data_IF_019838657441
#
_entry.id   IF_019838657441
#
_cell.length_a   1.000
_cell.length_b   1.000
_cell.length_c   1.000
_cell.angle_alpha   90.00
_cell.angle_beta   90.00
_cell.angle_gamma   90.00
#
_symmetry.space_group_name_H-M   'P 1'
#
loop_
_entity.id
_entity.type
_entity.pdbx_description
1 polymer ?
#
# COMPACT_ATOMS: atom_id res chain seq x y z
N UNK A 1 -15.21 -33.29 19.62
CA UNK A 1 -15.01 -32.97 18.33
C UNK A 1 -15.76 -32.07 17.33
N UNK A 2 -17.05 -31.80 17.57
CA UNK A 2 -17.94 -31.23 17.01
C UNK A 2 -18.00 -29.52 17.15
N UNK A 3 -17.21 -29.44 18.37
CA UNK A 3 -17.27 -27.64 18.98
C UNK A 3 -16.09 -27.49 17.90
N UNK A 4 -15.01 -28.38 18.10
CA UNK A 4 -13.66 -27.77 17.82
C UNK A 4 -13.46 -27.83 16.01
N UNK A 5 -14.63 -28.18 15.41
CA UNK A 5 -14.92 -28.20 14.00
C UNK A 5 -15.84 -26.93 13.71
N UNK A 6 -16.98 -26.25 14.34
CA UNK A 6 -17.66 -25.33 14.59
C UNK A 6 -16.08 -24.11 14.74
N UNK A 7 -15.68 -24.35 15.56
CA UNK A 7 -14.58 -23.20 15.98
C UNK A 7 -13.62 -22.79 14.79
N UNK A 8 -12.98 -24.46 14.21
CA UNK A 8 -12.43 -24.00 12.78
C UNK A 8 -12.85 -23.47 11.53
N UNK A 9 -14.25 -23.94 11.64
CA UNK A 9 -15.01 -23.12 10.27
C UNK A 9 -15.38 -21.83 10.66
N UNK A 10 -15.87 -21.29 11.82
CA UNK A 10 -15.99 -19.94 12.13
C UNK A 10 -14.48 -18.88 12.46
N UNK A 11 -13.42 -19.73 12.21
CA UNK A 11 -11.84 -19.17 12.14
C UNK A 11 -11.75 -18.83 10.32
N UNK A 12 -11.91 -19.93 10.08
CA UNK A 12 -11.90 -20.02 8.87
C UNK A 12 -12.63 -18.55 7.72
N UNK A 13 -14.48 -18.84 8.13
CA UNK A 13 -14.75 -17.91 7.81
C UNK A 13 -14.94 -16.33 7.89
N UNK A 14 -14.04 -16.08 8.93
CA UNK A 14 -13.56 -14.60 9.25
C UNK A 14 -12.53 -14.55 8.80
N UNK A 15 -11.41 -15.73 8.43
CA UNK A 15 -10.27 -15.66 7.67
C UNK A 15 -10.48 -14.72 6.26
N UNK A 16 -11.80 -15.44 5.78
CA UNK A 16 -12.70 -15.18 4.14
C UNK A 16 -13.00 -13.55 4.32
N UNK A 17 -13.43 -13.43 4.86
CA UNK A 17 -14.28 -11.96 5.21
C UNK A 17 -13.26 -11.20 5.40
N UNK A 18 -12.14 -11.47 5.84
CA UNK A 18 -11.13 -10.35 5.97
C UNK A 18 -10.48 -10.13 4.87
N UNK A 19 -10.33 -10.77 3.86
CA UNK A 19 -9.11 -10.67 2.66
C UNK A 19 -9.57 -9.34 1.69
N UNK A 20 -11.47 -9.15 1.92
CA UNK A 20 -11.94 -8.06 0.97
C UNK A 20 -12.11 -7.14 2.20
N UNK A 21 -11.96 -6.92 3.06
CA UNK A 21 -12.58 -6.39 4.40
C UNK A 21 -11.60 -4.79 4.00
N UNK A 22 -11.97 -4.00 3.83
CA UNK A 22 -11.63 -2.43 4.11
C UNK A 22 -11.22 -1.81 4.71
N UNK A 23 -10.47 -0.64 4.79
CA UNK A 23 -9.97 -0.16 6.23
C UNK A 23 -10.82 0.21 7.69
N UNK A 24 -11.82 0.98 6.94
CA UNK A 24 -13.07 0.81 8.23
C UNK A 24 -13.74 -0.51 8.57
N UNK A 25 -13.91 -1.80 8.00
CA UNK A 25 -14.36 -2.46 8.16
C UNK A 25 -13.99 -3.45 9.27
N UNK A 26 -14.90 -4.17 10.25
CA UNK A 26 -14.63 -4.64 11.18
C UNK A 26 -13.43 -5.46 10.72
N UNK A 27 -13.52 -6.42 9.87
CA UNK A 27 -12.58 -7.49 9.93
C UNK A 27 -10.99 -6.92 9.32
N UNK A 28 -11.03 -5.56 9.05
CA UNK A 28 -9.65 -4.96 8.60
C UNK A 28 -8.45 -5.47 9.30
N UNK A 29 -8.83 -5.39 10.99
CA UNK A 29 -7.52 -5.64 11.72
C UNK A 29 -7.04 -7.26 11.73
N UNK A 30 -8.16 -7.99 11.32
CA UNK A 30 -7.71 -9.60 10.95
C UNK A 30 -6.83 -9.49 9.54
N UNK A 31 -7.36 -8.73 8.58
CA UNK A 31 -6.47 -8.72 7.11
C UNK A 31 -5.38 -8.24 7.70
N UNK A 32 -4.95 -7.16 8.56
CA UNK A 32 -3.73 -6.80 8.61
C UNK A 32 -2.65 -8.12 9.63
N UNK A 33 -3.33 -8.18 10.67
CA UNK A 33 -2.23 -9.34 11.38
C UNK A 33 -2.39 -10.66 10.37
N UNK A 34 -3.11 -10.72 9.47
CA UNK A 34 -2.82 -12.19 8.56
C UNK A 34 -1.43 -11.64 7.40
N UNK A 35 -1.61 -10.54 7.25
CA UNK A 35 -0.62 -10.08 6.30
C UNK A 35 0.40 -9.69 6.88
N UNK A 36 0.71 -9.38 7.89
CA UNK A 36 1.76 -9.42 8.76
C UNK A 36 2.32 -10.64 9.38
N UNK A 37 1.54 -11.57 9.85
CA UNK A 37 2.00 -12.89 10.14
C UNK A 37 2.84 -13.40 8.74
N UNK A 38 2.23 -13.18 7.48
CA UNK A 38 2.80 -13.72 5.98
C UNK A 38 4.17 -13.06 5.85
N UNK A 39 4.49 -12.06 6.45
CA UNK A 39 5.88 -11.38 6.06
C UNK A 39 6.65 -11.73 7.77
N UNK A 40 6.32 -12.07 8.62
CA UNK A 40 7.06 -13.03 9.01
C UNK A 40 7.75 -14.14 9.11
N UNK A 41 6.73 -14.40 8.45
CA UNK A 41 6.67 -16.08 7.81
C UNK A 41 8.16 -16.14 6.45
N UNK A 42 7.60 -15.31 6.21
CA UNK A 42 8.34 -14.98 4.68
C UNK A 42 9.97 -14.99 5.45
N UNK A 43 11.04 -15.92 4.69
CA UNK A 43 12.22 -15.81 5.24
C UNK A 43 12.82 -15.74 3.86
N UNK A 44 12.71 -15.89 2.54
CA UNK A 44 13.41 -15.36 1.14
C UNK A 44 13.29 -13.89 0.90
N UNK A 45 14.45 -13.06 0.95
CA UNK A 45 14.17 -11.69 1.05
C UNK A 45 13.31 -11.17 -0.61
N UNK A 46 13.59 -12.15 -1.61
CA UNK A 46 12.81 -11.69 -2.89
C UNK A 46 11.64 -12.01 -2.80
N UNK A 47 10.89 -12.82 -1.84
CA UNK A 47 9.44 -13.29 -1.73
C UNK A 47 8.71 -12.45 -1.23
N UNK A 48 9.67 -12.07 -0.02
CA UNK A 48 9.24 -10.73 1.10
C UNK A 48 8.80 -9.76 0.09
N UNK A 49 9.70 -9.44 -0.81
CA UNK A 49 9.89 -8.12 -1.06
C UNK A 49 8.57 -7.80 -2.54
N UNK A 50 8.29 -9.17 -2.92
CA UNK A 50 7.16 -9.48 -3.67
C UNK A 50 5.84 -9.38 -3.09
N UNK A 51 5.82 -9.81 -1.64
CA UNK A 51 4.83 -9.89 -0.89
C UNK A 51 4.71 -7.97 -0.56
N UNK A 52 5.89 -7.52 -0.09
CA UNK A 52 5.30 -6.23 -0.05
C UNK A 52 4.54 -5.55 -1.25
N UNK A 53 5.37 -5.86 -2.37
CA UNK A 53 5.18 -4.93 -3.79
C UNK A 53 3.36 -5.35 -4.00
N UNK A 54 3.21 -6.81 -3.26
CA UNK A 54 1.36 -6.84 -3.64
C UNK A 54 0.49 -6.16 -2.84
N UNK A 55 1.31 -5.68 -1.33
CA UNK A 55 0.53 -5.42 -0.41
C UNK A 55 0.35 -3.92 -0.90
N UNK A 56 1.66 -3.60 -1.26
CA UNK A 56 1.10 -1.73 -1.94
C UNK A 56 0.04 -1.37 -2.83
N UNK A 57 0.14 -2.48 -3.80
CA UNK A 57 -0.71 -2.75 -4.90
C UNK A 57 -2.21 -2.36 -3.99
N UNK A 58 -2.13 -3.57 -3.05
CA UNK A 58 -3.90 -3.60 -2.52
C UNK A 58 -4.00 -1.96 -1.80
N UNK A 59 -3.34 -1.78 -1.31
CA UNK A 59 -3.26 -0.33 -0.44
C UNK A 59 -3.45 0.70 -1.37
N UNK A 60 -3.33 0.59 -2.79
CA UNK A 60 -3.17 1.97 -3.84
C UNK A 60 -4.88 1.38 -3.98
N UNK A 61 -5.17 0.06 -4.60
CA UNK A 61 -7.03 -0.01 -4.24
C UNK A 61 -7.90 0.48 -3.98
N UNK A 62 -7.57 0.14 -2.31
CA UNK A 62 -8.38 0.59 -1.57
C UNK A 62 -8.53 2.37 -1.24
N UNK A 63 -7.49 2.78 -1.56
CA UNK A 63 -6.80 4.45 -1.11
C UNK A 63 -8.01 5.15 -2.22
N UNK A 64 -8.53 4.47 -3.80
CA UNK A 64 -9.33 4.87 -4.38
C UNK A 64 -10.45 4.62 -4.24
N UNK A 65 -11.24 3.60 -3.53
CA UNK A 65 -11.76 3.09 -2.82
C UNK A 65 -12.46 3.78 -1.95
N UNK A 66 -11.94 4.72 -0.86
CA UNK A 66 -12.15 4.92 0.00
C UNK A 66 -12.07 6.58 -0.23
N UNK A 67 -11.15 7.46 -1.45
CA UNK A 67 -11.49 8.26 -2.10
C UNK A 67 -13.01 8.75 -2.49
N UNK A 68 -13.31 7.68 -3.04
CA UNK A 68 -14.91 6.97 -3.90
C UNK A 68 -16.07 7.48 -3.27
N UNK A 69 -15.95 7.20 -1.62
CA UNK A 69 -16.37 7.34 -0.44
C UNK A 69 -16.36 8.95 -0.20
N UNK A 70 -15.26 9.73 -0.25
CA UNK A 70 -15.29 10.70 0.27
C UNK A 70 -14.48 10.85 1.61
N UNK A 71 -13.42 9.67 1.95
CA UNK A 71 -12.94 9.44 3.15
C UNK A 71 -11.75 9.85 2.92
N UNK A 72 -11.54 11.20 3.17
CA UNK A 72 -10.15 11.39 2.49
C UNK A 72 -8.62 11.64 3.54
N UNK A 73 -9.48 11.21 4.53
CA UNK A 73 -8.28 10.55 5.76
C UNK A 73 -8.03 9.69 5.88
N UNK A 74 -8.60 8.73 5.60
CA UNK A 74 -8.39 7.05 5.25
C UNK A 74 -7.52 6.74 3.75
N UNK A 75 -8.17 7.74 3.03
CA UNK A 75 -7.31 7.64 1.61
C UNK A 75 -5.89 8.15 1.58
N UNK A 76 -5.94 9.32 1.86
CA UNK A 76 -4.11 10.10 2.46
C UNK A 76 -3.39 8.69 3.31
N UNK A 77 -3.81 8.25 4.58
CA UNK A 77 -3.06 7.05 5.16
C UNK A 77 -2.75 6.28 4.08
N UNK A 78 -4.28 5.68 3.33
CA UNK A 78 -3.49 4.50 2.74
C UNK A 78 -2.25 4.64 1.62
N UNK A 79 -2.47 5.62 0.85
CA UNK A 79 -0.83 6.24 -0.36
C UNK A 79 0.10 6.29 1.38
N UNK A 80 0.16 6.63 2.07
CA UNK A 80 1.51 6.57 2.62
C UNK A 80 1.87 5.45 2.87
N UNK A 81 0.90 4.47 3.42
CA UNK A 81 0.83 3.16 3.64
C UNK A 81 1.37 2.63 2.61
N UNK A 82 1.31 2.17 1.41
CA UNK A 82 1.85 2.33 -0.02
C UNK A 82 2.93 2.51 -0.16
N UNK A 83 3.37 3.90 0.19
CA UNK A 83 4.65 4.13 -0.09
C UNK A 83 5.87 3.77 0.97
N UNK A 84 5.02 3.50 2.80
CA UNK A 84 6.26 2.82 3.53
C UNK A 84 6.19 1.03 2.55
N UNK A 85 5.15 0.92 2.27
CA UNK A 85 5.80 -0.74 1.91
C UNK A 85 7.07 -0.69 0.44
N UNK A 86 6.66 0.45 -0.29
CA UNK A 86 7.16 0.69 -1.43
C UNK A 86 8.74 0.78 -1.37
N UNK A 87 8.98 1.78 -0.65
CA UNK A 87 10.53 2.04 0.12
C UNK A 87 11.16 1.30 0.92
N UNK A 88 10.72 0.41 1.92
CA UNK A 88 11.29 -0.81 2.08
C UNK A 88 11.46 -1.67 1.52
N UNK A 89 10.78 -1.66 0.34
CA UNK A 89 11.60 -2.79 -0.94
C UNK A 89 12.71 -2.04 -1.65
N UNK A 90 12.57 -0.60 -2.09
CA UNK A 90 13.78 -0.32 -2.85
C UNK A 90 14.47 -0.21 -1.58
N UNK A 91 14.60 0.20 -0.45
CA UNK A 91 15.76 0.36 0.33
C UNK A 91 16.24 -1.17 1.01
N UNK A 92 15.78 -2.07 0.53
CA UNK A 92 16.23 -3.18 1.20
C UNK A 92 17.65 -3.79 -0.05
N UNK A 93 18.52 -4.82 0.48
CA UNK A 93 19.64 -5.09 0.09
C UNK A 93 19.75 -5.64 -1.65
N UNK A 94 18.55 -5.68 -1.61
CA UNK A 94 18.25 -6.37 -3.18
C UNK A 94 18.52 -5.34 -4.18
N UNK A 95 17.86 -3.87 -4.20
CA UNK A 95 18.56 -3.26 -4.98
C UNK A 95 19.41 -2.08 -5.09
N UNK A 96 20.58 -2.48 -4.01
CA UNK A 96 21.75 -1.40 -3.40
C UNK A 96 21.44 -0.13 -3.39
N UNK A 97 20.28 0.11 -3.35
CA UNK A 97 19.93 1.47 -2.94
C UNK A 97 19.92 2.25 -1.23
N UNK A 98 20.23 3.78 -1.48
CA UNK A 98 20.36 4.06 0.05
C UNK A 98 19.60 3.34 0.97
N UNK A 99 19.44 2.99 2.26
CA UNK A 99 18.39 2.59 3.21
C UNK A 99 17.39 3.82 3.63
N UNK A 100 16.82 3.58 4.35
CA UNK A 100 15.36 4.36 4.24
C UNK A 100 15.68 5.60 5.40
N UNK A 101 16.88 5.15 5.71
CA UNK A 101 17.53 6.60 6.63
C UNK A 101 18.31 7.72 5.78
N UNK A 102 18.60 7.17 4.19
CA UNK A 102 18.80 8.83 3.48
C UNK A 102 17.61 8.80 2.41
N UNK A 103 16.84 7.81 2.17
CA UNK A 103 15.23 8.15 1.13
C UNK A 103 14.01 8.65 2.43
N UNK A 104 13.86 10.18 2.59
CA UNK A 104 13.40 10.57 3.50
C UNK A 104 11.98 9.56 3.79
N UNK A 105 11.58 9.49 4.93
CA UNK A 105 10.16 8.54 5.58
C UNK A 105 9.18 9.19 4.43
N UNK A 106 7.99 8.53 3.89
CA UNK A 106 7.30 8.71 2.98
C UNK A 106 6.30 10.01 3.49
N UNK A 107 6.38 10.91 2.70
CA UNK A 107 6.03 12.48 3.44
C UNK A 107 4.35 12.89 3.77
N UNK A 108 3.70 11.73 3.86
CA UNK A 108 2.08 11.83 3.87
C UNK A 108 1.80 11.92 5.62
N UNK A 109 2.80 11.29 6.24
CA UNK A 109 2.79 10.91 7.96
C UNK A 109 2.77 12.48 8.67
N UNK A 110 3.59 13.11 7.73
CA UNK A 110 4.13 14.87 8.19
C UNK A 110 3.09 15.71 7.62
N UNK A 111 2.41 15.46 5.98
CA UNK A 111 1.99 16.66 5.75
C UNK A 111 0.91 17.15 5.97
N UNK A 112 -0.18 16.46 5.96
CA UNK A 112 -1.47 16.51 6.01
C UNK A 112 -2.56 17.18 7.23
N UNK A 113 -1.88 16.68 8.76
CA UNK A 113 -2.19 17.83 9.55
C UNK A 113 -1.66 18.84 10.21
N UNK A 114 -2.24 20.22 9.56
CA UNK A 114 -1.37 21.55 9.88
C UNK A 114 -0.60 22.27 8.94
N UNK A 115 -0.57 21.28 7.50
CA UNK A 115 0.25 22.33 6.64
C UNK A 115 -0.40 22.92 5.46
N UNK A 116 -1.73 23.09 5.65
CA UNK A 116 -2.65 23.85 4.80
C UNK A 116 -2.67 23.33 3.37
N UNK A 117 -2.01 22.10 2.60
CA UNK A 117 -1.92 21.48 1.41
C UNK A 117 -2.99 20.96 1.29
N UNK A 118 -3.31 20.80 -0.30
CA UNK A 118 -4.67 20.01 -0.34
C UNK A 118 -3.99 18.67 -0.07
N UNK A 119 -5.37 17.95 -0.52
CA UNK A 119 -4.56 16.22 -0.38
C UNK A 119 -4.48 15.73 -1.51
N UNK A 120 -4.95 16.67 -3.16
CA UNK A 120 -4.71 16.70 -3.99
C UNK A 120 -3.52 16.47 -4.45
N UNK A 121 -2.87 17.90 -3.85
CA UNK A 121 -1.48 18.07 -3.88
C UNK A 121 -0.03 17.27 -3.42
N UNK A 122 -0.93 16.75 -1.89
CA UNK A 122 -0.24 16.24 -1.46
C UNK A 122 0.28 14.68 -2.82
N UNK A 123 -1.42 13.97 -3.23
CA UNK A 123 -1.02 12.91 -3.43
C UNK A 123 -0.28 12.64 -5.23
N UNK A 124 -0.22 14.47 -5.38
CA UNK A 124 0.15 14.20 -6.55
C UNK A 124 2.06 14.41 -6.55
N UNK A 125 2.14 14.72 -5.57
CA UNK A 125 4.18 14.94 -5.25
C UNK A 125 4.16 13.20 -4.53
N UNK A 126 3.29 12.79 -4.36
CA UNK A 126 3.81 11.45 -3.79
C UNK A 126 3.84 10.75 -4.05
N UNK A 127 2.41 10.69 -5.68
CA UNK A 127 2.74 9.66 -6.54
C UNK A 127 4.19 9.64 -7.82
N UNK A 128 3.90 10.88 -8.30
CA UNK A 128 5.58 11.57 -8.63
C UNK A 128 7.24 11.01 -7.78
N UNK A 129 6.95 11.25 -6.39
CA UNK A 129 8.36 10.30 -6.17
C UNK A 129 7.78 8.96 -5.96
N UNK A 130 7.02 8.27 -6.10
CA UNK A 130 6.91 6.92 -5.44
C UNK A 130 7.42 6.42 -7.37
N UNK A 131 7.00 6.99 -8.63
CA UNK A 131 7.39 6.38 -9.42
C UNK A 131 8.82 6.70 -10.21
N UNK A 132 9.33 7.52 -9.97
CA UNK A 132 10.62 7.96 -9.51
C UNK A 132 11.85 6.69 -8.83
N UNK A 133 11.09 6.27 -7.48
CA UNK A 133 11.82 5.62 -6.68
C UNK A 133 11.48 4.00 -7.50
N UNK A 134 10.57 3.75 -7.94
CA UNK A 134 9.97 2.80 -8.74
C UNK A 134 10.66 2.38 -9.81
N UNK A 135 10.65 3.26 -10.38
CA UNK A 135 11.91 3.26 -11.76
C UNK A 135 13.19 3.30 -12.02
N UNK A 136 13.38 3.83 -10.44
CA UNK A 136 15.50 3.58 -9.77
C UNK A 136 15.19 2.47 -9.07
N UNK A 137 14.18 1.63 -9.00
CA UNK A 137 14.62 -0.03 -8.54
C UNK A 137 14.31 -0.69 -9.38
N UNK A 138 13.56 -0.51 -10.71
CA UNK A 138 13.30 -1.41 -11.87
C UNK A 138 14.54 -1.37 -12.78
N UNK A 139 15.62 -0.08 -12.74
CA UNK A 139 16.77 -0.04 -13.38
C UNK A 139 17.85 -0.97 -12.49
N UNK A 140 17.69 -1.33 -11.22
CA UNK A 140 18.56 -1.94 -10.39
C UNK A 140 18.27 -3.66 -10.62
N UNK A 141 16.87 -3.59 -10.65
CA UNK A 141 16.01 -4.82 -10.00
C UNK A 141 16.87 -6.16 -10.50
N UNK A 142 16.87 -7.43 -9.23
CA UNK A 142 16.86 -8.33 -10.00
C UNK A 142 16.11 -8.60 -11.07
N UNK A 143 16.08 -9.90 -12.01
CA UNK A 143 15.28 -10.06 -13.31
C UNK A 143 13.64 -10.48 -12.74
N UNK A 144 13.49 -11.36 -11.21
CA UNK A 144 13.03 -11.70 -11.08
C UNK A 144 11.70 -10.94 -10.57
N UNK A 145 11.97 -9.81 -9.82
CA UNK A 145 11.33 -8.61 -9.17
C UNK A 145 10.71 -7.69 -10.48
N UNK A 146 11.25 -8.00 -12.04
CA UNK A 146 11.42 -6.57 -12.48
C UNK A 146 9.62 -6.36 -13.29
N UNK A 147 9.06 -7.70 -13.30
CA UNK A 147 6.84 -7.72 -13.77
C UNK A 147 6.49 -7.15 -12.73
N UNK A 148 6.76 -7.55 -11.28
CA UNK A 148 6.01 -7.02 -10.32
C UNK A 148 5.83 -5.58 -10.18
N UNK A 149 7.42 -5.61 -10.30
CA UNK A 149 8.00 -3.65 -9.96
C UNK A 149 6.97 -3.41 -11.20
N UNK A 150 6.98 -3.56 -12.47
CA UNK A 150 6.01 -2.94 -13.51
C UNK A 150 4.91 -2.95 -13.55
N UNK A 151 4.33 -3.81 -13.14
CA UNK A 151 2.53 -3.96 -12.68
C UNK A 151 2.49 -3.12 -11.44
N UNK A 152 3.17 -2.72 -10.64
CA UNK A 152 3.52 -2.12 -9.35
C UNK A 152 3.19 -0.12 -9.82
N UNK A 153 4.30 -0.36 -10.74
CA UNK A 153 3.84 0.95 -11.27
C UNK A 153 2.84 1.57 -12.50
N UNK A 154 2.23 0.44 -12.95
CA UNK A 154 0.98 0.54 -13.91
C UNK A 154 -0.20 0.97 -13.29
N UNK A 155 -0.01 0.60 -11.76
CA UNK A 155 -1.40 0.20 -10.85
C UNK A 155 -1.06 1.48 -10.11
N UNK A 156 -0.08 1.94 -9.51
CA UNK A 156 0.19 3.67 -8.75
C UNK A 156 -0.15 4.44 -9.67
N UNK A 157 0.27 4.54 -10.71
CA UNK A 157 -0.46 5.49 -11.94
C UNK A 157 -1.77 5.91 -11.86
N UNK A 158 -2.14 4.43 -12.16
CA UNK A 158 -3.59 4.55 -12.40
C UNK A 158 -4.52 4.98 -11.43
N UNK A 159 -3.80 4.27 -10.10
CA UNK A 159 -4.93 4.64 -8.74
C UNK A 159 -4.69 5.79 -8.34
N UNK A 160 -3.49 6.32 -8.20
CA UNK A 160 -3.50 8.00 -8.08
C UNK A 160 -4.01 9.02 -8.61
N UNK A 161 -4.43 8.92 -9.84
CA UNK A 161 -5.04 9.56 -10.74
C UNK A 161 -6.11 9.65 -10.86
N UNK A 162 -7.19 7.93 -10.61
CA UNK A 162 -8.32 7.85 -10.11
C UNK A 162 -9.05 8.76 -8.81
N UNK A 163 -7.82 9.09 -7.90
CA UNK A 163 -8.26 9.20 -6.50
C UNK A 163 -8.13 10.74 -6.61
N UNK A 164 -7.30 11.33 -7.40
CA UNK A 164 -7.21 12.53 -7.37
C UNK A 164 -8.41 13.45 -8.21
N UNK A 165 -8.51 12.38 -9.25
CA UNK A 165 -9.88 13.30 -9.95
C UNK A 165 -11.35 12.94 -8.57
N UNK A 166 -11.17 11.64 -7.93
CA UNK A 166 -12.34 11.79 -6.91
C UNK A 166 -12.57 13.04 -5.88
N UNK A 167 -11.24 13.09 -5.73
CA UNK A 167 -11.15 14.29 -4.90
C UNK A 167 -11.13 15.82 -4.94
N UNK A 168 -10.92 15.94 -6.76
CA UNK A 168 -11.10 17.20 -7.17
C UNK A 168 -12.59 17.44 -7.76
N UNK A 169 -13.26 16.01 -7.77
CA UNK A 169 -15.17 16.18 -8.26
C UNK A 169 -15.83 16.73 -7.00
N UNK A 170 -15.32 16.25 -6.25
CA UNK A 170 -15.26 16.66 -4.05
C UNK A 170 -15.32 18.14 -4.02
N UNK A 171 -13.86 18.77 -4.44
CA UNK A 171 -13.88 20.19 -3.99
C UNK A 171 -15.01 20.93 -4.88
N UNK A 172 -15.55 20.52 -5.89
CA UNK A 172 -16.35 21.44 -6.92
C UNK A 172 -17.73 21.46 -6.54
N UNK A 173 -18.14 20.34 -5.70
CA UNK A 173 -19.64 20.24 -5.77
C UNK A 173 -20.21 21.00 -4.82
#
# INVERSE_FOLDING_TARGET
>A
MATSVVVCLAALGMLAASVNALPTGFFYPVKMATEQAHLMLTTSAVDRAELQLEYAARRLEEMTSMASRGDVETTVFLAGESARLISQVCASSLFGLPGPESVGQPNLDVHVEGSGISAVDALTEERENLQELLGSALESSPGELEPEIRLLMDELGREFDRTIAFLESKAEG
#
